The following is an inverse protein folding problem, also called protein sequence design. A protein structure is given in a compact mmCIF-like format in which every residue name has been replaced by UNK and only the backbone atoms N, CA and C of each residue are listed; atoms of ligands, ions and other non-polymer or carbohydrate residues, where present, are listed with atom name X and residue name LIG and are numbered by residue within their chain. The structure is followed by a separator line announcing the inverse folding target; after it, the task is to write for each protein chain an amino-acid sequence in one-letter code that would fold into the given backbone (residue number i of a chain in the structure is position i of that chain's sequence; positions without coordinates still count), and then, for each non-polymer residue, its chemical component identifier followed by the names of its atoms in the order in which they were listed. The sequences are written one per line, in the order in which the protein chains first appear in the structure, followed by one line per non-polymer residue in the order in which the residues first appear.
data_IF_411396684497
#
_entry.id   IF_411396684497
#
_cell.length_a   1.000
_cell.length_b   1.000
_cell.length_c   1.000
_cell.angle_alpha   90.00
_cell.angle_beta   90.00
_cell.angle_gamma   90.00
#
_symmetry.space_group_name_H-M   'P 1'
#
loop_
_entity.id
_entity.type
_entity.pdbx_description
1 polymer ?
#
# COMPACT_ATOMS: atom_id res chain seq x y z
N UNK A 1 -13.60 -56.55 -34.24
CA UNK A 1 -14.08 -55.24 -34.43
C UNK A 1 -14.05 -55.10 -32.99
N UNK A 2 -14.04 -55.23 -31.93
CA UNK A 2 -13.95 -54.36 -30.79
C UNK A 2 -12.79 -53.91 -30.42
N UNK A 3 -11.70 -54.63 -31.07
CA UNK A 3 -10.47 -53.57 -30.62
C UNK A 3 -9.87 -52.98 -30.89
N UNK A 4 -10.44 -51.72 -31.73
CA UNK A 4 -10.41 -50.78 -32.35
C UNK A 4 -11.18 -49.53 -32.07
N UNK A 5 -12.09 -50.00 -30.65
CA UNK A 5 -12.97 -48.97 -30.39
C UNK A 5 -12.19 -48.46 -28.94
N UNK A 6 -11.14 -49.15 -28.34
CA UNK A 6 -10.32 -48.31 -27.51
C UNK A 6 -9.03 -48.07 -28.16
N UNK A 7 -9.21 -46.89 -29.04
CA UNK A 7 -8.22 -46.59 -29.77
C UNK A 7 -7.57 -45.21 -28.33
N UNK A 8 -6.45 -45.19 -27.87
CA UNK A 8 -5.73 -44.37 -26.59
C UNK A 8 -6.57 -42.83 -26.79
N UNK A 9 -7.14 -42.77 -27.93
CA UNK A 9 -7.55 -41.23 -28.16
C UNK A 9 -9.21 -40.50 -27.54
N UNK A 10 -9.64 -42.16 -27.31
CA UNK A 10 -11.00 -41.86 -27.05
C UNK A 10 -11.13 -42.25 -25.20
N UNK A 11 -10.11 -43.16 -25.08
CA UNK A 11 -9.51 -43.29 -23.31
C UNK A 11 -9.15 -41.72 -22.83
N UNK A 12 -8.44 -41.36 -23.64
CA UNK A 12 -8.27 -40.02 -23.32
C UNK A 12 -8.93 -39.19 -22.97
N UNK A 13 -9.85 -38.97 -23.78
CA UNK A 13 -11.04 -37.67 -24.28
C UNK A 13 -12.03 -38.14 -22.63
N UNK A 14 -12.49 -39.43 -22.44
CA UNK A 14 -13.04 -39.56 -21.89
C UNK A 14 -12.29 -39.36 -20.17
N UNK A 15 -11.09 -39.46 -19.96
CA UNK A 15 -10.29 -39.42 -18.40
C UNK A 15 -9.89 -38.03 -18.68
N UNK A 16 -10.42 -36.93 -19.35
CA UNK A 16 -10.21 -35.57 -19.44
C UNK A 16 -11.16 -35.16 -18.67
N UNK A 17 -12.62 -35.42 -19.42
CA UNK A 17 -14.13 -35.40 -19.26
C UNK A 17 -14.15 -35.78 -17.25
N UNK A 18 -13.92 -36.60 -17.33
CA UNK A 18 -14.08 -37.19 -15.61
C UNK A 18 -13.52 -35.89 -14.88
N UNK A 19 -12.24 -35.74 -15.32
CA UNK A 19 -11.23 -35.22 -14.29
C UNK A 19 -12.00 -33.56 -14.25
N UNK A 20 -12.31 -32.99 -15.78
CA UNK A 20 -12.41 -31.45 -15.51
C UNK A 20 -14.07 -31.55 -14.70
N UNK A 21 -15.00 -32.74 -14.91
CA UNK A 21 -16.25 -33.05 -13.88
C UNK A 21 -16.17 -32.95 -12.50
N UNK A 22 -15.12 -34.25 -11.92
CA UNK A 22 -14.77 -34.12 -10.63
C UNK A 22 -14.12 -32.67 -9.90
N UNK A 23 -13.55 -32.11 -10.60
CA UNK A 23 -13.27 -30.50 -10.43
C UNK A 23 -13.95 -29.57 -10.14
N UNK A 24 -14.89 -29.59 -10.90
CA UNK A 24 -16.10 -28.66 -11.03
C UNK A 24 -17.16 -28.74 -10.43
N UNK A 25 -17.27 -30.43 -9.77
CA UNK A 25 -17.91 -30.99 -8.50
C UNK A 25 -17.30 -30.03 -6.84
N UNK A 26 -16.27 -30.25 -7.27
CA UNK A 26 -15.59 -29.87 -5.87
C UNK A 26 -15.60 -28.42 -5.60
N UNK A 27 -15.10 -27.44 -6.67
CA UNK A 27 -15.60 -26.35 -6.67
C UNK A 27 -16.81 -25.47 -6.36
N UNK A 28 -18.19 -26.58 -7.24
CA UNK A 28 -19.12 -26.14 -6.41
C UNK A 28 -19.76 -26.08 -4.86
N UNK A 29 -19.11 -26.93 -4.34
CA UNK A 29 -19.20 -27.38 -3.27
C UNK A 29 -18.48 -27.38 -1.90
N UNK A 30 -17.11 -26.47 -2.54
CA UNK A 30 -16.39 -25.36 -1.55
C UNK A 30 -16.89 -24.15 -1.07
N UNK A 31 -17.79 -23.47 -2.30
CA UNK A 31 -18.72 -22.07 -2.32
C UNK A 31 -19.73 -22.17 -0.91
N UNK A 32 -19.62 -22.51 -0.22
CA UNK A 32 -20.62 -22.95 1.12
C UNK A 32 -20.58 -21.27 1.40
N UNK A 33 -22.08 -20.94 1.49
CA UNK A 33 -22.24 -19.45 1.86
C UNK A 33 -21.37 -18.95 3.28
N UNK A 34 -20.69 -17.86 3.41
CA UNK A 34 -20.50 -17.14 4.88
C UNK A 34 -21.93 -17.19 5.46
N UNK A 35 -21.48 -17.29 7.23
CA UNK A 35 -22.70 -17.32 7.68
C UNK A 35 -23.71 -16.37 6.93
N UNK A 36 -25.21 -16.26 6.90
CA UNK A 36 -26.62 -15.72 6.73
C UNK A 36 -26.01 -14.08 7.53
N UNK A 37 -25.45 -12.98 6.79
CA UNK A 37 -25.22 -11.91 7.97
C UNK A 37 -26.72 -11.71 8.43
N UNK A 38 -26.47 -11.31 9.75
CA UNK A 38 -27.87 -10.95 10.82
C UNK A 38 -28.26 -9.20 10.07
N UNK A 39 -28.80 -9.33 9.55
CA UNK A 39 -29.79 -8.21 9.07
C UNK A 39 -29.54 -7.40 10.33
N UNK A 40 -29.18 -6.79 10.95
CA UNK A 40 -29.39 -5.73 12.16
C UNK A 40 -30.66 -4.73 11.64
N UNK A 41 -31.78 -5.02 12.26
CA UNK A 41 -33.04 -4.30 12.25
C UNK A 41 -32.99 -2.57 11.98
N UNK A 42 -33.71 -2.13 10.67
CA UNK A 42 -33.24 -0.87 9.97
C UNK A 42 -33.61 0.13 11.10
N UNK A 43 -32.38 0.72 12.05
CA UNK A 43 -33.34 1.97 12.43
C UNK A 43 -33.81 2.63 11.92
N UNK A 44 -35.19 3.57 12.48
CA UNK A 44 -35.88 4.29 11.89
C UNK A 44 -35.13 5.46 11.52
N UNK A 45 -35.17 5.96 10.11
CA UNK A 45 -34.82 7.50 9.98
C UNK A 45 -34.67 8.91 10.66
N UNK A 46 -34.17 9.05 11.62
CA UNK A 46 -34.53 10.15 12.18
C UNK A 46 -34.83 11.24 11.14
N UNK A 47 -36.24 12.04 11.16
CA UNK A 47 -36.69 12.98 10.05
C UNK A 47 -35.86 14.26 9.67
N UNK A 48 -35.07 13.77 8.41
CA UNK A 48 -33.97 14.71 8.06
C UNK A 48 -34.96 16.67 8.02
N UNK A 49 -34.00 17.55 8.66
CA UNK A 49 -33.71 18.97 8.69
C UNK A 49 -34.87 18.94 7.35
N UNK A 50 -35.91 19.80 6.98
CA UNK A 50 -36.06 20.21 5.82
C UNK A 50 -35.47 21.97 6.08
N UNK A 51 -34.51 21.81 5.23
CA UNK A 51 -34.27 23.48 5.07
C UNK A 51 -34.81 23.89 3.64
N UNK A 52 -34.67 24.99 3.80
CA UNK A 52 -35.69 26.01 3.55
C UNK A 52 -34.71 26.75 2.59
N UNK A 53 -34.59 26.99 1.45
CA UNK A 53 -33.79 27.39 0.16
C UNK A 53 -34.54 29.19 0.44
N UNK A 54 -33.48 30.17 0.80
CA UNK A 54 -33.59 31.59 0.63
C UNK A 54 -34.13 31.54 -0.83
N UNK A 55 -36.02 31.70 -1.13
CA UNK A 55 -36.02 32.81 -1.91
C UNK A 55 -35.53 34.50 -2.34
N UNK A 56 -34.38 34.57 -2.89
CA UNK A 56 -34.41 35.84 -3.67
C UNK A 56 -33.50 35.29 -4.91
N UNK A 57 -34.17 35.97 -5.97
CA UNK A 57 -33.79 35.99 -7.26
C UNK A 57 -32.62 36.83 -7.38
N UNK A 58 -31.31 36.04 -7.37
CA UNK A 58 -30.04 36.19 -7.95
C UNK A 58 -29.13 34.93 -8.10
N UNK A 59 -28.37 35.10 -9.65
CA UNK A 59 -27.96 34.43 -10.11
C UNK A 59 -27.06 33.96 -9.23
N UNK A 60 -27.06 32.60 -8.15
CA UNK A 60 -25.93 32.28 -7.54
C UNK A 60 -25.21 31.30 -7.87
N UNK A 61 -24.15 30.95 -8.09
CA UNK A 61 -23.20 29.75 -8.65
C UNK A 61 -22.89 29.06 -7.24
N UNK A 62 -23.54 28.11 -6.99
CA UNK A 62 -23.38 27.34 -6.14
C UNK A 62 -24.52 26.14 -6.07
N UNK A 63 -23.95 24.65 -5.47
CA UNK A 63 -24.35 23.77 -5.41
C UNK A 63 -24.92 22.87 -4.46
N UNK A 64 -25.78 22.25 -4.10
CA UNK A 64 -26.25 21.63 -3.09
C UNK A 64 -25.68 20.17 -2.98
N UNK A 65 -25.40 19.84 -1.89
CA UNK A 65 -25.02 17.91 -1.25
C UNK A 65 -26.28 17.29 -1.07
N UNK A 66 -25.48 15.84 -1.33
CA UNK A 66 -26.90 14.94 -0.97
C UNK A 66 -27.63 15.43 0.36
N UNK A 67 -26.28 15.35 1.43
CA UNK A 67 -27.03 16.10 2.74
C UNK A 67 -27.29 17.00 2.64
N UNK A 68 -28.13 17.75 2.13
CA UNK A 68 -28.73 19.13 2.18
C UNK A 68 -28.07 20.50 2.38
N UNK A 69 -26.66 20.55 2.45
CA UNK A 69 -26.50 21.46 3.09
C UNK A 69 -25.84 22.46 1.29
N UNK A 70 -25.50 23.67 1.63
CA UNK A 70 -25.19 24.37 0.43
C UNK A 70 -23.99 25.37 0.32
N UNK A 71 -23.51 25.17 -0.78
CA UNK A 71 -21.78 25.53 -0.80
C UNK A 71 -22.02 27.07 -1.54
N UNK A 72 -21.62 28.26 -1.31
CA UNK A 72 -22.31 29.53 -2.39
C UNK A 72 -20.48 29.49 -2.81
N UNK A 73 -20.12 29.70 -4.12
CA UNK A 73 -19.16 30.02 -4.57
C UNK A 73 -18.40 28.86 -5.92
N UNK A 74 -18.13 29.92 -6.61
CA UNK A 74 -16.74 29.06 -7.35
C UNK A 74 -16.19 29.03 -7.02
N UNK A 75 -15.47 27.55 -6.83
CA UNK A 75 -14.15 27.16 -5.99
C UNK A 75 -12.96 28.60 -6.95
N UNK A 76 -12.61 28.88 -5.78
CA UNK A 76 -11.53 30.24 -6.22
C UNK A 76 -10.63 28.48 -5.95
N UNK A 77 -9.66 28.42 -6.44
CA UNK A 77 -8.59 28.27 -6.68
C UNK A 77 -7.85 28.54 -5.65
N UNK A 78 -8.03 28.25 -3.96
CA UNK A 78 -7.52 28.28 -3.19
C UNK A 78 -6.01 27.72 -3.32
N UNK A 79 -5.56 28.77 -3.23
CA UNK A 79 -3.67 27.95 -3.73
C UNK A 79 -3.63 27.39 -2.30
N UNK A 80 -2.89 25.93 -2.33
CA UNK A 80 -3.31 25.49 -1.19
C UNK A 80 -2.45 25.83 -0.28
N UNK A 81 -3.28 25.75 1.21
CA UNK A 81 -2.92 25.99 2.30
C UNK A 81 -1.31 26.50 2.57
N UNK A 82 -0.49 27.29 2.25
CA UNK A 82 0.99 27.12 1.92
C UNK A 82 1.25 26.57 3.09
N UNK A 83 1.41 25.37 3.05
CA UNK A 83 1.79 24.26 4.58
C UNK A 83 3.56 25.02 4.72
N UNK A 84 3.15 25.47 6.10
CA UNK A 84 4.58 26.06 6.69
C UNK A 84 5.52 25.45 7.06
N UNK A 85 6.70 25.03 5.49
CA UNK A 85 7.49 24.44 5.17
C UNK A 85 8.89 24.99 6.19
N UNK A 86 8.46 25.31 7.28
CA UNK A 86 9.20 25.73 8.40
C UNK A 86 9.09 24.54 9.62
N UNK A 87 9.87 23.11 8.88
CA UNK A 87 10.60 22.96 9.15
C UNK A 87 11.77 23.71 10.27
N UNK A 88 12.04 23.32 11.53
CA UNK A 88 12.48 24.61 12.04
C UNK A 88 13.89 24.40 11.81
N UNK A 89 14.53 25.55 11.06
CA UNK A 89 16.08 25.77 10.71
C UNK A 89 16.65 25.02 11.83
N UNK A 90 17.60 24.18 11.76
CA UNK A 90 17.93 23.45 12.50
C UNK A 90 17.48 22.06 13.08
N UNK A 91 17.87 20.88 13.13
CA UNK A 91 18.84 20.04 12.91
C UNK A 91 18.31 18.87 12.39
N UNK A 92 18.70 18.58 11.18
CA UNK A 92 18.79 16.86 10.35
C UNK A 92 20.00 16.61 11.18
N UNK A 93 19.75 16.10 12.75
CA UNK A 93 20.76 15.16 13.35
C UNK A 93 21.15 14.39 12.08
N UNK A 94 22.79 14.28 12.00
CA UNK A 94 22.46 12.79 11.13
C UNK A 94 22.73 11.86 12.56
N UNK A 95 21.90 10.60 12.29
CA UNK A 95 21.06 9.85 13.24
C UNK A 95 22.28 9.38 13.66
N UNK A 96 22.43 9.27 15.27
CA UNK A 96 23.69 8.74 16.52
C UNK A 96 23.92 7.32 16.23
N UNK A 97 24.01 6.59 15.07
CA UNK A 97 23.54 5.23 14.81
C UNK A 97 24.90 4.62 15.93
N UNK A 98 24.64 3.19 16.74
CA UNK A 98 25.72 2.46 17.29
C UNK A 98 26.76 2.26 16.40
N UNK A 99 28.27 2.59 17.03
CA UNK A 99 29.16 1.92 15.98
C UNK A 99 29.16 0.82 15.84
N UNK A 100 29.31 0.34 14.58
CA UNK A 100 29.10 -1.25 13.95
C UNK A 100 30.90 -1.92 14.54
N UNK A 101 30.54 -3.04 15.00
CA UNK A 101 31.92 -4.12 15.31
C UNK A 101 32.20 -4.09 14.38
N UNK A 102 33.78 -3.88 13.75
CA UNK A 102 33.90 -4.37 12.40
C UNK A 102 34.40 -5.69 12.36
N UNK A 103 34.53 -6.86 13.41
CA UNK A 103 34.09 -8.36 13.09
C UNK A 103 32.48 -9.14 12.94
N UNK A 104 31.19 -8.04 13.27
CA UNK A 104 30.14 -8.28 13.31
C UNK A 104 29.85 -8.62 12.00
N UNK A 105 28.97 -9.59 12.20
CA UNK A 105 28.28 -10.06 10.24
C UNK A 105 27.59 -9.20 9.87
N UNK A 106 28.11 -8.62 8.74
CA UNK A 106 27.32 -7.66 8.09
C UNK A 106 25.56 -7.37 7.76
N UNK A 107 25.81 -8.69 7.82
CA UNK A 107 23.64 -9.24 7.54
C UNK A 107 22.64 -8.77 9.13
N UNK A 108 24.08 -9.53 10.36
CA UNK A 108 23.58 -9.12 11.62
C UNK A 108 23.25 -7.21 12.01
N UNK A 109 24.33 -7.13 11.53
CA UNK A 109 24.71 -5.31 11.79
C UNK A 109 23.72 -4.88 11.00
N UNK A 110 23.49 -5.41 9.62
CA UNK A 110 22.26 -4.40 8.76
C UNK A 110 20.80 -4.53 9.61
N UNK A 111 20.54 -5.69 10.00
CA UNK A 111 19.33 -5.90 10.80
C UNK A 111 19.39 -4.93 12.32
N UNK A 112 20.55 -5.55 13.17
CA UNK A 112 20.35 -3.62 14.05
C UNK A 112 20.65 -2.67 13.57
N UNK A 113 20.87 -2.26 12.84
CA UNK A 113 20.28 -0.68 11.80
C UNK A 113 19.06 -0.63 11.98
N UNK A 114 18.45 -1.55 11.06
CA UNK A 114 16.79 -1.69 10.67
C UNK A 114 16.39 -1.77 11.94
N UNK A 115 16.31 -2.41 13.02
CA UNK A 115 15.35 -2.35 14.59
C UNK A 115 15.98 -0.91 15.44
N UNK A 116 17.22 -0.08 15.06
CA UNK A 116 17.39 0.92 15.14
C UNK A 116 16.59 1.67 14.99
N UNK A 117 16.63 2.55 13.74
CA UNK A 117 15.89 2.86 12.50
C UNK A 117 13.89 2.99 12.98
N UNK A 118 13.46 1.47 13.10
CA UNK A 118 12.28 1.34 13.92
C UNK A 118 11.74 1.57 14.97
N UNK A 119 13.18 1.91 15.59
CA UNK A 119 12.90 2.35 17.55
C UNK A 119 13.00 4.01 17.89
N UNK A 120 13.65 4.28 16.58
CA UNK A 120 13.90 5.42 16.69
C UNK A 120 13.41 6.52 15.16
N UNK A 121 12.00 6.61 14.95
CA UNK A 121 11.25 6.98 13.27
C UNK A 121 11.53 8.43 13.14
N UNK A 122 11.99 9.51 14.22
CA UNK A 122 12.31 10.22 14.28
C UNK A 122 13.41 10.97 14.10
N UNK A 123 14.45 9.80 13.74
CA UNK A 123 16.22 10.03 13.74
C UNK A 123 16.23 11.22 12.89
N UNK A 124 15.70 11.00 11.78
CA UNK A 124 15.55 11.74 10.23
C UNK A 124 15.06 12.70 9.75
N UNK A 125 14.27 13.80 10.74
CA UNK A 125 13.49 14.16 11.27
C UNK A 125 11.92 14.03 10.89
N UNK A 126 11.21 14.83 10.75
CA UNK A 126 9.85 14.79 10.88
C UNK A 126 9.10 14.98 12.31
N UNK A 127 7.48 15.56 12.58
CA UNK A 127 7.34 16.04 13.55
C UNK A 127 5.95 14.84 13.94
N UNK A 128 6.03 15.02 15.34
CA UNK A 128 4.77 13.94 15.76
C UNK A 128 3.41 15.19 15.96
N UNK A 129 2.40 14.90 14.88
CA UNK A 129 1.50 15.10 14.98
C UNK A 129 0.45 14.53 15.43
N UNK A 130 -0.79 14.76 16.04
CA UNK A 130 -1.29 14.39 16.84
C UNK A 130 -2.38 13.66 15.82
N UNK A 131 -2.75 14.62 14.55
CA UNK A 131 -3.64 14.46 13.56
C UNK A 131 -3.14 13.07 12.40
N UNK A 132 -2.18 13.44 12.83
CA UNK A 132 -1.40 11.93 12.01
C UNK A 132 -2.34 10.36 13.09
N UNK A 133 -2.07 10.78 14.37
CA UNK A 133 -2.35 9.59 14.80
C UNK A 133 -3.74 9.62 14.91
N UNK A 134 -4.92 10.38 14.71
CA UNK A 134 -6.25 10.65 14.23
C UNK A 134 -6.86 9.81 12.87
N UNK A 135 -5.85 10.40 11.61
CA UNK A 135 -5.99 9.82 10.14
C UNK A 135 -5.90 8.44 10.40
N UNK A 136 -4.18 7.98 10.84
CA UNK A 136 -3.98 6.26 10.88
C UNK A 136 -5.12 5.34 11.72
N UNK A 137 -6.09 5.95 12.53
CA UNK A 137 -7.16 5.52 13.19
C UNK A 137 -7.99 5.08 12.64
N UNK A 138 -8.35 6.39 11.25
CA UNK A 138 -9.40 6.42 10.37
C UNK A 138 -9.34 5.45 9.35
N UNK A 139 -8.45 5.77 9.08
CA UNK A 139 -7.66 4.72 7.66
C UNK A 139 -7.15 3.39 7.95
N UNK A 140 -7.25 2.81 9.08
CA UNK A 140 -6.93 1.08 9.41
C UNK A 140 -8.49 0.56 10.29
N UNK A 141 -8.73 -0.55 9.61
CA UNK A 141 -7.70 -1.24 8.51
C UNK A 141 -7.70 -1.02 7.01
N UNK A 142 -6.61 -1.06 6.32
CA UNK A 142 -6.22 -0.86 5.43
C UNK A 142 -7.68 -1.36 4.02
N UNK A 143 -8.45 -2.44 5.02
CA UNK A 143 -9.06 -3.32 4.06
C UNK A 143 -10.51 -2.95 4.22
N UNK A 144 -10.86 -1.67 4.15
CA UNK A 144 -12.30 -1.46 3.96
C UNK A 144 -13.16 -1.65 2.77
N UNK A 145 -14.07 -2.48 3.13
CA UNK A 145 -15.42 -2.72 1.93
C UNK A 145 -14.97 -1.46 0.78
N UNK A 146 -15.08 -1.98 -0.48
CA UNK A 146 -15.59 -0.42 -1.26
C UNK A 146 -16.87 -0.46 -1.43
N UNK A 147 -16.96 0.47 -0.87
CA UNK A 147 -18.48 1.18 -0.82
C UNK A 147 -17.62 2.64 -2.10
N UNK A 148 -18.34 2.10 -3.13
CA UNK A 148 -18.67 3.26 -4.22
C UNK A 148 -18.46 4.41 -4.19
N UNK A 149 -19.06 5.05 -3.00
CA UNK A 149 -19.11 6.57 -2.80
C UNK A 149 -18.23 6.86 -1.86
N UNK A 150 -17.45 6.09 -1.09
CA UNK A 150 -16.64 6.53 0.13
C UNK A 150 -15.21 6.32 -0.08
N UNK A 151 -14.89 6.51 -1.80
CA UNK A 151 -13.52 7.06 -2.72
C UNK A 151 -13.09 8.00 -2.45
N UNK A 152 -13.98 9.34 -2.45
CA UNK A 152 -13.30 10.56 -2.10
C UNK A 152 -12.80 10.85 -1.04
N UNK A 153 -13.73 10.74 -0.32
CA UNK A 153 -13.49 11.05 1.48
C UNK A 153 -12.32 10.09 1.52
N UNK A 154 -11.99 9.20 1.17
CA UNK A 154 -10.91 8.35 1.87
C UNK A 154 -9.57 8.94 1.31
N UNK A 155 -10.04 9.49 -0.13
CA UNK A 155 -8.44 9.65 -1.05
C UNK A 155 -7.85 11.09 -0.28
N UNK A 156 -9.09 12.30 0.63
CA UNK A 156 -8.63 13.11 1.00
C UNK A 156 -8.27 12.67 2.55
N UNK A 157 -8.61 12.08 3.32
CA UNK A 157 -7.66 11.81 4.35
C UNK A 157 -6.54 10.89 4.14
N UNK A 158 -6.19 10.43 3.36
CA UNK A 158 -4.80 9.76 2.79
C UNK A 158 -3.74 11.17 2.52
N UNK A 159 -4.42 12.10 1.48
CA UNK A 159 -3.91 13.26 0.97
C UNK A 159 -3.43 14.23 2.66
N UNK A 160 -4.67 14.37 2.91
CA UNK A 160 -3.98 14.79 4.70
C UNK A 160 -2.99 14.21 5.41
N UNK A 161 -2.82 13.01 5.40
CA UNK A 161 -1.99 11.96 6.42
C UNK A 161 -0.77 12.08 5.80
N UNK A 162 -0.54 12.15 4.03
CA UNK A 162 0.79 12.32 3.59
C UNK A 162 1.09 13.80 3.80
N UNK A 163 0.21 14.78 3.89
CA UNK A 163 0.92 16.57 4.43
C UNK A 163 1.39 16.73 5.59
N UNK A 164 1.00 15.44 6.74
CA UNK A 164 1.66 15.34 8.38
C UNK A 164 3.17 15.22 8.22
N UNK A 165 3.48 14.36 6.81
CA UNK A 165 5.00 13.64 7.26
C UNK A 165 5.31 13.29 8.07
N UNK A 166 4.70 12.62 9.06
CA UNK A 166 4.93 11.73 10.29
C UNK A 166 5.48 10.60 10.19
N UNK A 167 6.62 10.68 10.15
CA UNK A 167 7.19 9.01 10.35
C UNK A 167 6.33 7.73 10.80
N UNK A 168 5.61 7.99 11.25
CA UNK A 168 4.79 6.25 11.52
C UNK A 168 3.37 6.51 10.87
N UNK A 169 3.14 7.34 9.72
CA UNK A 169 2.23 7.48 8.29
C UNK A 169 2.84 5.93 7.78
N UNK A 170 4.26 5.75 7.62
CA UNK A 170 4.51 5.16 6.83
C UNK A 170 3.88 3.41 6.74
N UNK A 171 3.47 3.13 8.14
CA UNK A 171 3.08 2.01 8.48
C UNK A 171 1.38 2.05 7.42
N UNK A 172 0.73 2.87 7.59
CA UNK A 172 -0.65 2.81 7.59
C UNK A 172 -0.42 2.99 5.49
N UNK A 173 0.51 4.20 5.00
CA UNK A 173 0.76 4.27 3.68
C UNK A 173 0.62 3.04 3.17
N UNK A 174 1.93 2.24 3.50
CA UNK A 174 2.12 1.06 2.74
C UNK A 174 0.92 0.21 3.23
N UNK A 175 0.59 0.03 3.87
CA UNK A 175 -0.40 -0.98 4.19
C UNK A 175 -1.90 -1.03 3.35
N UNK A 176 -1.94 0.58 3.19
CA UNK A 176 -3.42 1.02 2.38
C UNK A 176 -3.00 0.59 0.68
N UNK A 177 -1.85 1.03 0.20
CA UNK A 177 -1.03 0.73 -0.91
C UNK A 177 -1.13 -1.33 -1.41
N UNK A 178 -0.86 -1.95 -0.24
CA UNK A 178 -0.23 -3.08 -0.82
C UNK A 178 -1.82 -3.56 -0.14
N UNK A 179 -2.45 -3.55 0.89
CA UNK A 179 -3.67 -4.24 1.30
C UNK A 179 -5.57 -3.72 0.78
N UNK A 180 -5.08 -2.36 0.81
CA UNK A 180 -6.24 -1.66 0.61
C UNK A 180 -6.61 -1.37 -0.54
N UNK A 181 -5.18 -1.44 -1.31
CA UNK A 181 -5.42 -1.34 -2.99
C UNK A 181 -5.64 0.29 -4.01
N UNK A 182 -5.35 0.97 -2.34
CA UNK A 182 -5.25 2.55 -2.95
C UNK A 182 -4.23 2.91 -3.53
N UNK A 183 -4.32 3.40 -4.63
CA UNK A 183 -3.06 3.92 -5.59
C UNK A 183 -2.78 5.22 -5.15
N UNK A 184 -1.70 6.28 -5.23
CA UNK A 184 -1.09 7.64 -5.40
C UNK A 184 0.26 7.86 -5.31
N UNK A 185 0.22 8.88 -6.25
CA UNK A 185 1.67 8.95 -6.60
C UNK A 185 1.89 9.94 -5.54
N UNK A 186 1.17 10.46 -4.63
CA UNK A 186 1.12 11.56 -3.33
C UNK A 186 2.23 10.67 -2.42
N UNK A 187 1.40 9.30 -1.97
CA UNK A 187 1.77 8.03 -1.07
C UNK A 187 3.33 7.54 -1.13
N UNK A 188 3.57 7.78 -2.38
CA UNK A 188 5.10 7.16 -2.91
C UNK A 188 6.23 8.46 -2.59
N UNK A 189 5.94 9.84 -2.81
CA UNK A 189 6.71 10.73 -2.75
C UNK A 189 6.82 11.13 -1.38
N UNK A 190 5.32 11.08 -0.45
CA UNK A 190 5.53 10.61 0.73
C UNK A 190 6.20 9.78 1.78
N UNK A 191 6.39 8.50 1.46
CA UNK A 191 7.52 7.29 1.70
C UNK A 191 9.13 7.65 1.58
N UNK A 192 8.77 8.08 0.13
CA UNK A 192 10.51 8.80 -0.03
C UNK A 192 10.69 10.12 1.08
N UNK A 193 9.85 10.84 1.24
CA UNK A 193 9.72 12.20 1.99
C UNK A 193 10.49 11.61 3.64
N UNK A 194 9.65 10.65 4.23
CA UNK A 194 9.53 10.01 5.03
C UNK A 194 11.33 9.08 4.83
N UNK A 195 11.78 8.94 4.07
CA UNK A 195 13.09 8.50 3.95
C UNK A 195 13.32 6.83 5.19
N UNK A 196 14.13 6.42 5.89
CA UNK A 196 14.80 5.34 6.11
C UNK A 196 13.79 4.86 7.31
N UNK A 197 13.14 5.86 7.90
CA UNK A 197 11.80 5.40 8.79
C UNK A 197 10.93 4.61 8.06
N UNK A 198 10.43 4.39 7.09
CA UNK A 198 9.55 3.78 5.84
C UNK A 198 10.03 2.41 6.05
N UNK A 199 11.06 2.06 5.99
CA UNK A 199 11.83 1.15 5.28
C UNK A 199 11.23 -0.55 6.24
N UNK A 200 11.54 -0.69 7.48
CA UNK A 200 11.00 -1.27 8.67
C UNK A 200 9.67 -2.12 8.47
N UNK A 201 8.56 -1.12 7.80
CA UNK A 201 7.31 -1.29 7.04
C UNK A 201 7.10 -1.77 6.19
N UNK A 202 7.90 -0.93 5.27
CA UNK A 202 8.20 -2.19 3.58
C UNK A 202 8.78 -3.29 3.70
N UNK A 203 9.47 -3.46 3.93
CA UNK A 203 10.31 -4.78 4.21
C UNK A 203 9.20 -6.15 4.53
N UNK A 204 8.28 -6.21 5.34
CA UNK A 204 7.08 -7.34 5.41
C UNK A 204 6.48 -7.44 4.25
N UNK A 205 6.26 -6.49 3.22
CA UNK A 205 5.65 -6.52 1.52
C UNK A 205 6.43 -7.49 1.07
N UNK A 206 7.58 -6.96 1.23
CA UNK A 206 8.93 -7.38 0.18
C UNK A 206 8.89 -8.88 0.34
N UNK A 207 9.13 -9.41 1.79
CA UNK A 207 8.85 -10.74 1.72
C UNK A 207 7.74 -11.81 1.30
N UNK A 208 6.40 -10.80 1.51
CA UNK A 208 5.56 -11.62 1.05
C UNK A 208 5.22 -11.67 -0.25
N UNK A 209 5.77 -11.07 -0.80
CA UNK A 209 6.07 -11.33 -2.80
C UNK A 209 6.30 -12.69 -3.23
N UNK A 210 6.66 -13.46 -1.98
CA UNK A 210 6.53 -15.20 -2.08
C UNK A 210 5.62 -15.41 -2.36
N UNK A 211 4.47 -15.53 -1.61
CA UNK A 211 3.51 -16.40 -0.67
C UNK A 211 1.68 -16.07 -1.09
N UNK A 212 1.65 -15.37 -2.11
CA UNK A 212 0.29 -15.25 -2.59
C UNK A 212 0.36 -15.20 -4.48
N UNK A 213 -1.02 -15.44 -4.56
CA UNK A 213 -1.48 -15.21 -5.96
C UNK A 213 -1.81 -14.27 -7.08
N UNK A 214 -2.17 -14.20 -7.89
CA UNK A 214 -1.78 -13.10 -8.90
C UNK A 214 -2.55 -11.82 -9.58
N UNK A 215 -2.61 -11.23 -7.49
CA UNK A 215 -3.31 -10.08 -7.65
C UNK A 215 -1.86 -8.93 -7.32
N UNK A 216 -0.71 -9.72 -8.01
CA UNK A 216 0.81 -9.23 -7.43
C UNK A 216 1.11 -7.76 -8.13
N UNK A 217 0.32 -7.67 -9.09
CA UNK A 217 0.90 -6.07 -10.06
C UNK A 217 0.89 -5.00 -8.85
N UNK A 218 -0.21 -4.81 -8.09
CA UNK A 218 -0.26 -3.61 -7.04
C UNK A 218 1.05 -3.49 -6.11
N UNK A 219 0.99 -4.60 -4.97
CA UNK A 219 1.98 -5.03 -4.14
C UNK A 219 3.76 -4.81 -4.72
N UNK A 220 4.08 -5.24 -6.14
CA UNK A 220 5.04 -4.98 -6.91
C UNK A 220 5.49 -3.28 -6.53
N UNK A 221 4.64 -2.60 -7.18
CA UNK A 221 4.74 -1.00 -7.35
C UNK A 221 5.08 -0.40 -6.13
N UNK A 222 4.05 -0.66 -5.15
CA UNK A 222 4.02 -0.56 -3.67
C UNK A 222 5.45 -0.89 -2.96
N UNK A 223 6.14 -1.83 -3.46
CA UNK A 223 6.92 -2.14 -2.58
C UNK A 223 8.60 -1.22 -3.67
N UNK A 224 8.70 -2.42 -4.58
CA UNK A 224 9.60 -1.81 -5.30
C UNK A 224 10.03 -0.21 -5.52
N UNK A 225 9.25 0.64 -5.90
CA UNK A 225 9.21 2.15 -5.92
C UNK A 225 10.01 2.81 -4.97
N UNK A 226 9.46 2.77 -4.22
CA UNK A 226 9.36 3.30 -2.43
C UNK A 226 10.69 2.94 -2.22
N UNK A 227 11.28 1.47 -2.22
CA UNK A 227 12.52 1.00 -1.42
C UNK A 227 13.68 1.50 -2.34
N UNK A 228 13.57 1.79 -3.72
CA UNK A 228 14.46 1.90 -4.73
C UNK A 228 15.03 3.43 -4.55
N UNK A 229 13.74 4.44 -4.43
CA UNK A 229 13.58 5.61 -3.90
C UNK A 229 14.59 6.61 -2.82
N UNK A 230 14.28 5.53 -1.90
CA UNK A 230 14.86 5.87 -0.38
C UNK A 230 16.08 5.09 -0.73
N UNK A 231 16.77 4.24 -1.18
CA UNK A 231 17.39 3.41 -1.47
C UNK A 231 18.57 4.46 -2.37
N UNK A 232 18.28 5.27 -2.91
CA UNK A 232 19.05 6.24 -3.93
C UNK A 232 19.27 7.64 -3.32
N UNK A 233 18.26 8.08 -2.31
CA UNK A 233 18.42 9.16 -1.78
C UNK A 233 19.01 9.09 -0.29
N UNK A 234 19.06 7.85 0.28
CA UNK A 234 19.39 7.86 1.62
C UNK A 234 20.46 6.49 2.33
N UNK A 235 21.36 6.36 0.65
CA UNK A 235 22.32 5.63 0.80
C UNK A 235 23.26 5.26 2.14
N UNK A 236 23.30 5.84 2.09
CA UNK A 236 24.67 5.78 3.52
C UNK A 236 23.91 5.81 4.82
N UNK A 237 22.61 6.65 5.07
CA UNK A 237 21.88 6.61 6.05
C UNK A 237 20.77 5.02 6.17
N UNK A 238 21.16 4.13 4.91
CA UNK A 238 21.02 3.10 5.45
C UNK A 238 21.60 2.09 5.59
N UNK A 239 23.15 2.56 5.20
CA UNK A 239 24.39 1.09 5.53
C UNK A 239 24.20 0.31 4.88
N UNK A 240 24.20 -0.86 5.48
CA UNK A 240 24.23 -1.77 5.25
C UNK A 240 22.99 -2.93 4.93
N UNK A 241 21.49 -1.96 5.13
CA UNK A 241 20.31 -2.39 4.86
C UNK A 241 20.14 -2.34 3.49
N UNK A 242 20.63 -1.32 2.60
CA UNK A 242 20.64 -1.51 1.29
C UNK A 242 21.53 -2.60 0.35
N UNK A 243 22.44 -2.83 1.36
CA UNK A 243 23.25 -3.72 0.16
C UNK A 243 22.96 -5.41 0.60
N UNK A 244 22.68 -5.77 2.00
CA UNK A 244 22.73 -6.96 2.37
C UNK A 244 21.13 -7.05 2.54
N UNK A 245 20.25 -6.70 2.66
CA UNK A 245 18.64 -6.63 3.12
C UNK A 245 17.96 -6.55 1.45
N UNK A 246 18.18 -5.22 1.21
CA UNK A 246 17.39 -4.93 -0.20
C UNK A 246 17.53 -5.16 -1.13
N UNK A 247 18.93 -4.93 -1.89
CA UNK A 247 19.75 -5.53 -3.19
C UNK A 247 19.53 -7.10 -3.29
N UNK A 248 20.11 -7.82 -1.92
CA UNK A 248 20.29 -9.27 -1.74
C UNK A 248 18.92 -9.80 -2.17
N UNK A 249 17.84 -8.98 -1.55
CA UNK A 249 16.38 -9.63 -1.95
C UNK A 249 15.65 -9.54 -3.49
N UNK A 250 16.07 -8.36 -3.50
CA UNK A 250 15.96 -7.82 -5.13
C UNK A 250 16.67 -8.66 -6.50
N UNK A 251 17.82 -8.84 -6.20
CA UNK A 251 18.72 -9.78 -6.78
C UNK A 251 17.83 -11.27 -6.69
N UNK A 252 17.67 -12.23 -6.02
CA UNK A 252 17.34 -13.44 -5.40
C UNK A 252 16.03 -12.98 -6.32
N UNK A 253 14.84 -12.25 -6.03
CA UNK A 253 13.62 -12.30 -6.99
C UNK A 253 14.16 -11.95 -8.79
N UNK A 254 15.12 -11.56 -8.92
CA UNK A 254 15.61 -11.37 -10.22
C UNK A 254 15.97 -11.99 -11.15
N UNK A 255 16.73 -13.10 -9.98
CA UNK A 255 17.42 -14.44 -10.45
C UNK A 255 16.37 -15.46 -11.29
N UNK A 256 15.12 -15.21 -10.35
CA UNK A 256 13.44 -16.22 -10.92
C UNK A 256 13.61 -15.81 -12.46
N UNK A 257 14.48 -16.85 -13.32
CA UNK A 257 14.17 -16.29 -15.05
C UNK A 257 13.27 -16.91 -15.44
N UNK A 258 12.59 -18.17 -14.75
CA UNK A 258 11.49 -18.62 -15.43
C UNK A 258 9.84 -18.96 -14.90
N UNK A 259 10.18 -17.41 -13.32
CA UNK A 259 8.91 -16.94 -12.93
C UNK A 259 8.52 -17.91 -12.42
N UNK A 260 9.32 -19.27 -11.72
CA UNK A 260 8.58 -20.08 -10.66
C UNK A 260 8.19 -20.23 -9.26
N UNK A 261 8.69 -18.83 -8.72
CA UNK A 261 8.98 -18.25 -7.55
C UNK A 261 8.02 -17.20 -7.28
N UNK A 262 8.37 -15.86 -8.41
CA UNK A 262 7.96 -15.22 -8.25
C UNK A 262 7.43 -14.82 -10.04
N UNK A 263 5.81 -14.14 -9.80
CA UNK A 263 5.50 -13.52 -10.94
C UNK A 263 5.95 -12.90 -11.75
N UNK A 264 6.04 -12.76 -13.36
CA UNK A 264 6.70 -12.01 -14.09
C UNK A 264 6.81 -10.74 -14.15
N UNK A 265 5.89 -9.83 -13.58
CA UNK A 265 6.03 -8.40 -13.22
C UNK A 265 6.66 -8.08 -11.94
N UNK A 266 6.66 -8.83 -11.26
CA UNK A 266 7.23 -8.66 -9.99
C UNK A 266 8.92 -8.70 -10.18
N UNK A 267 9.35 -10.05 -11.34
CA UNK A 267 10.65 -10.12 -11.54
C UNK A 267 11.37 -9.33 -12.55
N UNK A 268 10.54 -8.51 -13.27
CA UNK A 268 10.84 -7.58 -14.37
C UNK A 268 11.43 -6.14 -13.01
N UNK A 269 10.16 -6.24 -12.02
CA UNK A 269 9.95 -4.79 -11.44
C UNK A 269 11.48 -4.92 -10.26
N UNK A 270 12.32 -6.04 -9.81
CA UNK A 270 13.13 -6.35 -9.28
C UNK A 270 14.37 -5.89 -10.06
N UNK A 271 14.40 -6.30 -11.37
CA UNK A 271 15.28 -6.04 -12.45
C UNK A 271 15.49 -4.39 -12.67
N UNK A 272 14.16 -3.69 -12.74
CA UNK A 272 13.75 -2.17 -12.78
C UNK A 272 14.68 -1.29 -11.48
N UNK A 273 14.40 -1.91 -10.32
CA UNK A 273 14.92 -1.22 -9.32
C UNK A 273 16.23 -1.83 -8.87
N UNK A 274 17.40 -2.41 -9.33
CA UNK A 274 18.48 -3.15 -9.04
C UNK A 274 19.48 -2.38 -10.12
N UNK A 275 18.63 -1.89 -11.43
CA UNK A 275 18.99 -0.92 -12.41
C UNK A 275 19.00 0.92 -11.70
N UNK A 276 18.40 1.04 -11.25
CA UNK A 276 18.70 2.16 -10.31
C UNK A 276 18.88 2.13 -8.95
N UNK A 277 19.14 1.27 -8.40
CA UNK A 277 19.94 1.13 -7.28
C UNK A 277 21.56 0.86 -7.56
N UNK A 278 21.88 0.51 -8.84
CA UNK A 278 23.13 0.39 -9.01
C UNK A 278 23.57 1.85 -9.76
N UNK A 279 23.36 2.79 -9.91
CA UNK A 279 23.74 4.33 -10.62
C UNK A 279 23.92 5.16 -9.33
#
# INVERSE_FOLDING_TARGET
MLKNLLSNRIFIGILVLIICGVVSVYFLRTDLPEEPIKIYTPVEPMPKPKAEAPIGETEQDGHVHEDGTWHEGTHEAHAPPAVPNTSPPGVATTPDFPSVDPNEDPVEAAYKRLEYIKNNPYAWGGVHSERATELIAQLMPASLPIDHNDSDERELLIEELCQQNDPRAAGALIALMCDGGTKGRVMFDTLEAIGPPAVPYILPYLERVNTMGTDWIQVSFAVFDPLSRIGVRYREDLGGILDHIIIAKFQEIAADENNERYGPTTVRRAREALSVLGR
#
